data_IF_743573549626
#
_entry.id   IF_743573549626
#
_cell.length_a   1.000
_cell.length_b   1.000
_cell.length_c   1.000
_cell.angle_alpha   90.00
_cell.angle_beta   90.00
_cell.angle_gamma   90.00
#
_symmetry.space_group_name_H-M   'P 1'
#
loop_
_entity.id
_entity.type
_entity.pdbx_description
1 polymer ?
#
# COMPACT_ATOMS: atom_id res chain seq x y z
N UNK A 1 36.11 5.76 56.91
CA UNK A 1 36.06 5.04 55.71
C UNK A 1 34.17 4.55 56.27
N UNK A 2 33.79 5.48 56.18
CA UNK A 2 32.53 5.23 56.94
C UNK A 2 31.25 4.07 55.68
N UNK A 3 30.98 3.12 56.93
CA UNK A 3 29.77 2.31 56.38
C UNK A 3 28.58 2.84 56.18
N UNK A 4 28.29 2.78 54.87
CA UNK A 4 26.90 3.33 53.73
C UNK A 4 25.77 2.15 54.85
N UNK A 5 24.87 3.06 54.88
CA UNK A 5 23.56 2.32 55.62
C UNK A 5 23.11 1.72 55.08
N UNK A 6 23.06 0.19 55.30
CA UNK A 6 22.22 -1.00 54.32
C UNK A 6 20.54 -0.35 53.66
N UNK A 7 19.90 0.38 54.36
CA UNK A 7 19.01 1.12 53.73
C UNK A 7 19.18 2.00 52.63
N UNK A 8 20.03 2.71 52.50
CA UNK A 8 20.30 3.79 51.22
C UNK A 8 20.80 3.04 50.07
N UNK A 9 21.62 1.50 50.25
CA UNK A 9 22.01 1.10 49.40
C UNK A 9 20.75 0.47 48.58
N UNK A 10 19.39 -0.02 49.84
CA UNK A 10 18.56 -0.62 48.94
C UNK A 10 17.37 0.26 48.29
N UNK A 11 17.95 1.67 48.46
CA UNK A 11 16.99 3.18 47.92
C UNK A 11 17.10 3.24 46.67
N UNK A 12 18.72 3.22 46.92
CA UNK A 12 19.47 3.29 45.56
C UNK A 12 19.26 2.32 44.48
N UNK A 13 19.09 1.45 44.57
CA UNK A 13 18.18 -0.04 44.24
C UNK A 13 16.95 0.15 43.42
N UNK A 14 15.89 0.81 43.76
CA UNK A 14 14.51 0.82 44.15
C UNK A 14 14.64 1.71 42.87
N UNK A 15 15.80 3.34 43.19
CA UNK A 15 15.30 3.91 42.52
C UNK A 15 15.95 3.88 40.70
N UNK A 16 17.23 2.95 40.78
CA UNK A 16 17.65 2.63 39.62
C UNK A 16 17.04 1.48 38.86
N UNK A 17 15.95 0.48 39.28
CA UNK A 17 14.96 -0.17 38.92
C UNK A 17 13.85 0.57 38.23
N UNK A 18 13.48 1.74 39.08
CA UNK A 18 12.27 2.59 38.63
C UNK A 18 12.65 3.11 37.02
N UNK A 19 13.73 4.41 37.59
CA UNK A 19 14.24 4.89 36.19
C UNK A 19 14.42 3.60 34.56
N UNK A 20 15.02 2.44 34.90
CA UNK A 20 15.25 1.73 33.81
C UNK A 20 14.14 1.01 33.31
N UNK A 21 12.76 0.87 34.21
CA UNK A 21 11.14 0.51 33.77
C UNK A 21 10.89 1.74 32.86
N UNK A 22 11.13 3.00 33.68
CA UNK A 22 10.18 4.17 32.90
C UNK A 22 11.12 4.54 31.33
N UNK A 23 12.23 4.32 31.81
CA UNK A 23 13.14 4.32 29.86
C UNK A 23 12.65 3.45 29.09
N UNK A 24 12.39 1.89 29.15
CA UNK A 24 11.80 1.11 28.32
C UNK A 24 10.41 1.31 28.13
N UNK A 25 9.51 1.89 29.21
CA UNK A 25 8.21 2.31 28.83
C UNK A 25 8.44 3.14 27.72
N UNK A 26 8.88 4.34 27.74
CA UNK A 26 9.14 5.76 26.92
C UNK A 26 9.36 5.03 25.67
N UNK A 27 10.51 4.26 25.81
CA UNK A 27 11.19 3.51 24.48
C UNK A 27 9.98 2.72 23.41
N UNK A 28 9.22 1.83 24.26
CA UNK A 28 8.09 1.15 23.50
C UNK A 28 7.34 2.19 23.41
N UNK A 29 6.64 2.78 23.76
CA UNK A 29 5.45 4.05 23.29
C UNK A 29 5.93 4.74 21.80
N UNK A 30 7.42 4.79 22.17
CA UNK A 30 7.47 5.53 21.16
C UNK A 30 7.81 4.79 19.53
N UNK A 31 8.14 3.60 19.71
CA UNK A 31 8.19 2.58 18.62
C UNK A 31 6.72 2.20 18.60
N UNK A 32 5.73 2.11 19.27
CA UNK A 32 3.91 2.23 18.82
C UNK A 32 3.57 2.76 17.90
N UNK A 33 4.12 3.84 18.67
CA UNK A 33 3.57 5.43 17.64
C UNK A 33 4.42 5.15 15.88
N UNK A 34 5.34 4.93 16.01
CA UNK A 34 6.15 4.97 14.87
C UNK A 34 5.43 3.78 13.68
N UNK A 35 5.00 2.68 14.53
CA UNK A 35 4.43 1.58 13.67
C UNK A 35 2.98 2.06 13.59
N UNK A 36 2.14 2.45 14.31
CA UNK A 36 0.66 2.86 14.13
C UNK A 36 0.50 4.47 12.86
N UNK A 37 1.53 5.16 13.05
CA UNK A 37 1.83 5.80 12.24
C UNK A 37 2.02 5.69 11.15
N UNK A 38 2.91 4.44 10.30
CA UNK A 38 3.24 3.58 9.45
C UNK A 38 2.25 3.18 9.04
N UNK A 39 1.65 2.52 9.40
CA UNK A 39 0.25 1.61 9.18
C UNK A 39 -0.67 2.53 8.71
N UNK A 40 -1.33 3.40 10.10
CA UNK A 40 -1.73 4.67 9.16
C UNK A 40 -2.15 5.54 8.16
N UNK A 41 -0.49 6.01 7.74
CA UNK A 41 0.30 6.67 6.47
C UNK A 41 -0.17 5.29 5.35
N UNK A 42 0.10 4.25 5.42
CA UNK A 42 -0.27 3.04 4.79
C UNK A 42 -1.62 2.79 4.06
N UNK A 43 -2.76 2.79 4.90
CA UNK A 43 -4.31 2.89 5.30
C UNK A 43 -4.72 3.74 4.40
N UNK A 44 -3.92 4.64 4.56
CA UNK A 44 -4.62 5.90 3.87
C UNK A 44 -4.05 6.63 2.77
N UNK A 45 -3.13 6.19 2.33
CA UNK A 45 -2.39 6.22 0.82
C UNK A 45 -2.98 5.21 -0.09
N UNK A 46 -3.84 4.09 0.48
CA UNK A 46 -4.58 2.96 -0.19
C UNK A 46 -5.63 3.28 -0.30
N UNK A 47 -6.06 3.94 0.19
CA UNK A 47 -7.69 4.66 0.41
C UNK A 47 -7.37 5.75 -0.60
N UNK A 48 -6.46 6.91 -0.76
CA UNK A 48 -6.36 8.12 -1.23
C UNK A 48 -6.79 7.50 -2.69
N UNK A 49 -5.49 6.05 -3.42
CA UNK A 49 -5.10 5.74 -4.28
C UNK A 49 -6.69 4.95 -4.48
N UNK A 50 -7.48 4.18 -3.99
CA UNK A 50 -8.67 3.68 -4.55
C UNK A 50 -9.59 4.88 -4.88
N UNK A 51 -9.30 5.92 -4.23
CA UNK A 51 -10.26 7.27 -4.51
C UNK A 51 -10.29 8.03 -5.76
N UNK A 52 -8.72 8.13 -6.19
CA UNK A 52 -7.90 8.84 -7.60
C UNK A 52 -8.81 7.41 -8.69
N UNK A 53 -8.60 6.13 -8.55
CA UNK A 53 -9.06 5.16 -9.21
C UNK A 53 -10.95 5.44 -10.02
N UNK A 54 -11.44 5.58 -8.34
CA UNK A 54 -12.99 5.83 -8.65
C UNK A 54 -13.03 6.97 -9.56
N UNK A 55 -12.26 8.16 -9.58
CA UNK A 55 -12.37 9.19 -10.08
C UNK A 55 -12.24 9.00 -11.90
N UNK A 56 -10.86 8.34 -11.93
CA UNK A 56 -10.79 8.17 -13.30
C UNK A 56 -12.06 7.06 -13.85
N UNK A 57 -12.68 6.57 -13.54
CA UNK A 57 -13.50 5.49 -13.79
C UNK A 57 -14.59 5.95 -14.33
N UNK A 58 -15.24 7.36 -13.83
CA UNK A 58 -15.80 8.33 -14.61
C UNK A 58 -15.89 8.91 -15.63
N UNK A 59 -14.97 9.47 -15.52
CA UNK A 59 -14.12 10.18 -16.47
C UNK A 59 -14.02 9.59 -18.22
N UNK A 60 -14.33 8.31 -18.35
CA UNK A 60 -14.11 7.57 -19.34
C UNK A 60 -15.74 7.70 -20.19
N UNK A 61 -15.13 8.39 -21.53
CA UNK A 61 -16.22 8.71 -22.38
C UNK A 61 -16.35 7.29 -23.65
N UNK A 62 -17.71 7.10 -23.49
CA UNK A 62 -18.51 6.13 -23.75
C UNK A 62 -17.90 5.94 -25.70
N UNK A 63 -17.55 7.19 -26.38
CA UNK A 63 -17.18 6.58 -27.67
C UNK A 63 -15.72 6.11 -27.68
N UNK A 64 -14.66 6.16 -26.98
CA UNK A 64 -13.66 6.27 -26.79
C UNK A 64 -13.29 4.35 -26.33
N UNK A 65 -14.61 4.21 -25.76
CA UNK A 65 -14.42 2.43 -25.45
C UNK A 65 -14.71 1.30 -26.45
N UNK A 66 -16.29 2.30 -27.17
CA UNK A 66 -17.02 1.55 -28.08
C UNK A 66 -15.19 1.88 -29.55
N UNK A 67 -14.48 2.63 -29.79
CA UNK A 67 -13.49 2.97 -31.11
C UNK A 67 -12.61 2.25 -30.27
N UNK A 68 -12.14 1.73 -29.41
CA UNK A 68 -11.34 1.01 -28.91
C UNK A 68 -11.59 -0.84 -29.37
N UNK A 69 -13.04 -0.47 -28.56
CA UNK A 69 -13.64 -2.25 -28.89
C UNK A 69 -13.61 -2.66 -30.45
N UNK A 70 -14.37 -1.91 -31.22
CA UNK A 70 -13.98 -1.67 -32.51
C UNK A 70 -13.29 -1.89 -33.34
N UNK A 71 -11.90 -1.22 -33.12
CA UNK A 71 -10.87 -1.29 -33.38
C UNK A 71 -10.16 -2.77 -33.38
N UNK A 72 -9.86 -3.29 -32.15
CA UNK A 72 -9.35 -4.00 -31.46
C UNK A 72 -9.63 -5.89 -31.21
N UNK A 73 -11.13 -5.50 -31.10
CA UNK A 73 -12.23 -6.74 -30.94
C UNK A 73 -12.07 -6.89 -29.69
N UNK A 74 -11.68 -6.65 -28.76
CA UNK A 74 -11.43 -6.79 -27.41
C UNK A 74 -13.21 -6.38 -26.86
N UNK A 75 -13.58 -7.33 -25.67
CA UNK A 75 -15.20 -6.99 -24.75
C UNK A 75 -15.23 -5.65 -24.50
N UNK A 76 -15.82 -4.47 -24.39
CA UNK A 76 -16.37 -3.25 -23.70
C UNK A 76 -16.20 -3.19 -22.28
N UNK A 77 -15.64 -4.62 -21.66
CA UNK A 77 -15.29 -4.26 -19.82
C UNK A 77 -14.11 -4.01 -20.69
N UNK A 78 -13.23 -4.78 -21.23
CA UNK A 78 -11.30 -4.75 -21.12
C UNK A 78 -11.19 -3.47 -21.80
N UNK A 79 -12.10 -2.61 -23.15
CA UNK A 79 -11.23 -1.24 -23.40
C UNK A 79 -11.75 -0.78 -22.54
N UNK A 80 -12.82 -0.69 -21.70
CA UNK A 80 -13.14 0.21 -20.59
C UNK A 80 -12.05 0.35 -19.37
N UNK A 81 -11.61 -0.97 -18.60
CA UNK A 81 -10.45 -1.60 -18.00
C UNK A 81 -9.12 -0.65 -18.77
N UNK A 82 -8.59 -1.09 -20.01
CA UNK A 82 -7.89 -0.04 -20.60
C UNK A 82 -7.79 1.10 -20.09
N UNK A 83 -8.54 1.85 -20.40
CA UNK A 83 -8.51 3.39 -20.69
C UNK A 83 -9.01 4.02 -19.32
N UNK A 84 -9.50 3.03 -18.04
CA UNK A 84 -8.93 3.56 -16.97
C UNK A 84 -7.52 3.62 -16.19
N UNK A 85 -7.15 2.42 -16.65
CA UNK A 85 -5.57 2.29 -15.84
C UNK A 85 -4.80 3.51 -16.66
N UNK A 86 -4.38 3.46 -17.92
CA UNK A 86 -4.15 4.40 -18.74
C UNK A 86 -4.90 5.87 -18.78
N UNK A 87 -5.29 5.99 -17.09
CA UNK A 87 -6.22 7.74 -17.17
C UNK A 87 -6.85 8.21 -18.11
N UNK A 88 -7.86 7.29 -19.41
CA UNK A 88 -8.52 7.84 -19.96
C UNK A 88 -7.54 8.50 -21.49
N UNK A 89 -6.21 8.54 -21.41
CA UNK A 89 -5.70 8.27 -22.57
C UNK A 89 -5.69 7.18 -23.96
N UNK A 90 -6.54 7.65 -24.58
CA UNK A 90 -7.06 6.89 -25.76
C UNK A 90 -6.01 5.87 -26.36
N UNK A 91 -4.46 6.52 -27.11
CA UNK A 91 -3.82 6.28 -27.46
C UNK A 91 -3.14 4.93 -26.96
N UNK A 92 -2.53 5.54 -25.70
CA UNK A 92 -1.99 4.84 -24.78
C UNK A 92 -3.07 3.19 -24.53
N UNK A 93 -4.09 3.62 -24.13
CA UNK A 93 -5.19 2.35 -23.97
C UNK A 93 -5.24 1.53 -25.79
N UNK A 94 -5.32 2.12 -26.30
CA UNK A 94 -4.85 1.41 -27.98
C UNK A 94 -3.75 0.68 -28.07
N UNK A 95 -2.63 0.94 -27.68
CA UNK A 95 -1.20 0.74 -27.77
C UNK A 95 -1.22 -0.52 -27.40
N UNK A 96 -1.81 -0.13 -25.72
CA UNK A 96 -1.39 -0.99 -24.86
C UNK A 96 -2.32 -2.61 -24.77
N UNK A 97 -3.81 -2.46 -25.77
CA UNK A 97 -4.62 -3.33 -25.93
C UNK A 97 -4.06 -4.41 -27.29
N UNK A 98 -3.44 -3.63 -27.89
CA UNK A 98 -2.65 -4.06 -29.12
C UNK A 98 -1.06 -4.87 -28.84
N UNK A 99 -0.43 -4.75 -27.50
CA UNK A 99 0.26 -4.93 -26.98
C UNK A 99 0.27 -6.72 -27.38
N UNK A 100 1.11 -7.82 -27.32
CA UNK A 100 1.24 -9.17 -26.92
C UNK A 100 1.16 -9.33 -25.47
N UNK A 101 0.21 -10.26 -24.89
CA UNK A 101 0.23 -10.61 -23.77
C UNK A 101 1.58 -11.09 -23.59
N UNK A 102 2.57 -10.41 -21.73
CA UNK A 102 3.61 -11.16 -21.88
C UNK A 102 3.19 -12.27 -21.47
N UNK A 103 4.08 -13.41 -22.30
CA UNK A 103 4.08 -14.95 -22.17
C UNK A 103 3.87 -15.29 -20.60
N UNK A 104 3.12 -16.26 -20.37
CA UNK A 104 2.88 -16.74 -19.00
C UNK A 104 4.36 -17.51 -19.23
N UNK A 105 5.04 -17.12 -17.82
CA UNK A 105 6.39 -17.67 -16.97
C UNK A 105 6.15 -19.19 -16.76
N UNK A 106 6.13 -20.32 -17.80
CA UNK A 106 5.75 -21.66 -17.40
C UNK A 106 6.56 -22.20 -16.45
N UNK A 107 6.65 -21.49 -14.77
CA UNK A 107 6.69 -21.94 -13.66
C UNK A 107 5.46 -22.77 -13.31
N UNK A 108 4.43 -22.21 -13.15
CA UNK A 108 3.15 -22.97 -12.48
C UNK A 108 2.57 -23.88 -13.69
N UNK A 109 2.36 -23.76 -14.80
CA UNK A 109 1.61 -24.43 -15.99
C UNK A 109 0.28 -24.39 -16.11
N UNK A 110 -0.52 -23.19 -15.58
CA UNK A 110 -1.89 -22.52 -15.00
C UNK A 110 -2.36 -22.02 -16.47
N UNK A 111 -2.60 -22.22 -17.39
CA UNK A 111 -3.82 -21.87 -18.54
C UNK A 111 -4.99 -21.38 -18.13
N UNK A 112 -4.74 -20.03 -17.89
CA UNK A 112 -6.20 -19.32 -17.76
C UNK A 112 -7.21 -20.00 -18.52
N UNK A 113 -8.62 -20.12 -18.23
CA UNK A 113 -9.40 -20.83 -19.50
C UNK A 113 -10.07 -19.17 -20.02
N UNK A 114 -10.45 -19.35 -21.45
CA UNK A 114 -10.94 -18.26 -21.94
C UNK A 114 -12.32 -17.69 -21.24
#
# INVERSE_FOLDING_TARGET
MSRVAQGEVIQDFLDGGNYIRDRLFKFLDSTKERWDTKEEGQKAQKALEALEVSKSANDVKAEDVDYISNQTGISKEDARAALIEEKADLVKALLKSVQPRPRARSVDGGAIPK
#
